data_IF_670816861812
#
_entry.id   IF_670816861812
#
_cell.length_a   1.000
_cell.length_b   1.000
_cell.length_c   1.000
_cell.angle_alpha   90.00
_cell.angle_beta   90.00
_cell.angle_gamma   90.00
#
_symmetry.space_group_name_H-M   'P 1'
#
loop_
_entity.id
_entity.type
_entity.pdbx_description
1 polymer ?
#
# COMPACT_ATOMS: atom_id res chain seq x y z
N UNK A 1 -59.74 32.84 10.31
CA UNK A 1 -58.67 31.82 10.38
C UNK A 1 -57.70 31.47 9.07
N UNK A 2 -56.66 31.56 9.57
CA UNK A 2 -56.05 31.35 8.28
C UNK A 2 -55.09 30.49 8.44
N UNK A 3 -55.01 29.32 8.03
CA UNK A 3 -54.22 28.29 7.92
C UNK A 3 -52.87 28.37 7.53
N UNK A 4 -51.93 28.49 8.26
CA UNK A 4 -50.33 28.28 8.08
C UNK A 4 -49.94 27.09 7.22
N UNK A 5 -49.76 26.59 6.00
CA UNK A 5 -49.30 25.01 5.65
C UNK A 5 -47.75 25.68 5.52
N UNK A 6 -47.19 25.00 6.83
CA UNK A 6 -45.47 24.77 6.47
C UNK A 6 -44.80 23.56 5.56
N UNK A 7 -45.08 23.84 4.41
CA UNK A 7 -43.69 23.11 3.38
C UNK A 7 -42.24 22.88 4.10
N UNK A 8 -42.35 22.17 5.22
CA UNK A 8 -40.74 21.74 5.55
C UNK A 8 -40.89 20.14 5.30
N UNK A 9 -40.45 19.23 4.64
CA UNK A 9 -40.46 17.92 4.39
C UNK A 9 -39.46 17.68 2.91
N UNK A 10 -38.54 16.98 3.40
CA UNK A 10 -37.79 16.14 2.10
C UNK A 10 -37.05 16.77 1.22
N UNK A 11 -35.49 17.32 2.67
CA UNK A 11 -34.72 16.78 1.54
C UNK A 11 -34.02 15.56 2.12
N UNK A 12 -34.44 14.76 2.42
CA UNK A 12 -33.33 13.37 2.49
C UNK A 12 -32.13 13.06 1.48
N UNK A 13 -30.99 14.10 1.77
CA UNK A 13 -29.69 14.00 1.58
C UNK A 13 -29.40 12.42 1.80
N UNK A 14 -29.55 11.53 1.17
CA UNK A 14 -29.10 9.97 1.34
C UNK A 14 -27.13 10.26 1.16
N UNK A 15 -26.86 10.62 2.28
CA UNK A 15 -25.53 10.33 2.75
C UNK A 15 -25.49 8.51 2.24
N UNK A 16 -24.21 8.23 1.48
CA UNK A 16 -23.68 6.96 1.23
C UNK A 16 -23.62 6.42 2.44
N UNK A 17 -24.06 6.16 3.17
CA UNK A 17 -23.84 5.14 4.69
C UNK A 17 -22.69 4.06 4.40
N UNK A 18 -21.51 4.30 4.09
CA UNK A 18 -20.25 3.52 4.16
C UNK A 18 -20.83 3.02 5.98
N UNK A 19 -20.86 1.93 5.28
CA UNK A 19 -21.19 0.35 6.64
C UNK A 19 -20.10 0.53 7.48
N UNK A 20 -20.65 0.87 8.86
CA UNK A 20 -19.70 0.73 9.81
C UNK A 20 -19.15 -0.27 9.99
N UNK A 21 -17.73 -0.43 9.70
CA UNK A 21 -17.13 -2.04 9.63
C UNK A 21 -17.31 -2.45 11.19
N UNK A 22 -18.11 -3.93 11.04
CA UNK A 22 -18.17 -4.44 12.41
C UNK A 22 -16.57 -4.17 13.66
N UNK A 23 -16.60 -4.37 14.64
CA UNK A 23 -15.89 -4.53 15.35
C UNK A 23 -14.82 -5.79 15.21
N UNK A 24 -15.23 -6.70 14.99
CA UNK A 24 -14.94 -7.66 14.47
C UNK A 24 -13.53 -7.90 13.33
N UNK A 25 -13.95 -6.69 12.42
CA UNK A 25 -13.86 -6.77 11.15
C UNK A 25 -12.27 -6.04 11.13
N UNK A 26 -12.85 -5.06 12.16
CA UNK A 26 -11.47 -3.87 12.18
C UNK A 26 -10.33 -4.90 13.00
N UNK A 27 -11.06 -5.22 13.70
CA UNK A 27 -9.63 -6.04 14.97
C UNK A 27 -9.05 -7.33 13.77
N UNK A 28 -9.59 -7.71 12.88
CA UNK A 28 -9.14 -9.05 11.96
C UNK A 28 -8.25 -8.46 11.27
N UNK A 29 -8.45 -7.06 10.55
CA UNK A 29 -7.64 -6.69 9.95
C UNK A 29 -6.28 -5.52 10.72
N UNK A 30 -5.98 -5.07 11.91
CA UNK A 30 -5.22 -5.20 12.96
C UNK A 30 -4.62 -6.32 13.00
N UNK A 31 -4.95 -7.44 13.06
CA UNK A 31 -4.17 -8.84 13.42
C UNK A 31 -3.20 -9.32 12.24
N UNK A 32 -4.38 -9.24 11.11
CA UNK A 32 -3.49 -9.24 10.05
C UNK A 32 -2.21 -8.26 9.72
N UNK A 33 -2.18 -7.14 9.61
CA UNK A 33 -1.26 -6.20 9.09
C UNK A 33 0.29 -6.16 10.42
N UNK A 34 -0.87 -6.11 11.76
CA UNK A 34 0.52 -5.86 13.06
C UNK A 34 1.54 -7.62 12.42
N UNK A 35 0.74 -8.46 12.29
CA UNK A 35 1.30 -9.82 12.09
C UNK A 35 2.18 -10.33 10.83
N UNK A 36 2.05 -9.58 9.78
CA UNK A 36 2.56 -9.40 8.75
C UNK A 36 1.89 -10.73 7.69
N UNK A 37 0.95 -11.22 7.96
CA UNK A 37 0.76 -12.40 7.19
C UNK A 37 -0.07 -12.24 6.03
N UNK A 38 -1.09 -11.17 6.20
CA UNK A 38 -1.27 -10.79 4.58
C UNK A 38 -0.08 -9.83 4.20
N UNK A 39 0.93 -9.62 3.92
CA UNK A 39 1.64 -8.75 3.23
C UNK A 39 2.51 -9.34 2.44
N UNK A 40 2.74 -9.42 1.03
CA UNK A 40 3.20 -10.16 0.18
C UNK A 40 3.05 -10.18 -1.44
N UNK A 41 3.56 -10.48 -2.05
CA UNK A 41 2.95 -11.23 -3.57
C UNK A 41 2.50 -12.35 -3.61
N UNK A 42 0.86 -12.32 -4.34
CA UNK A 42 0.78 -13.27 -4.67
C UNK A 42 0.60 -13.32 -6.31
N UNK A 43 -0.08 -14.69 -6.92
CA UNK A 43 -0.25 -15.08 -8.91
C UNK A 43 -1.75 -15.63 -7.95
N UNK A 44 -2.81 -14.98 -8.99
CA UNK A 44 -3.78 -15.42 -9.28
C UNK A 44 -4.43 -15.98 -10.61
N UNK A 45 -4.22 -17.19 -11.29
CA UNK A 45 -4.77 -17.67 -12.34
C UNK A 45 -6.51 -16.96 -12.88
N UNK A 46 -6.45 -15.97 -13.69
CA UNK A 46 -7.48 -15.58 -13.92
C UNK A 46 -7.98 -16.50 -15.55
N UNK A 47 -9.22 -16.98 -15.30
CA UNK A 47 -9.63 -18.25 -16.66
C UNK A 47 -9.77 -17.58 -17.41
N UNK A 48 -8.74 -17.46 -18.98
CA UNK A 48 -9.28 -16.78 -19.85
C UNK A 48 -8.49 -15.80 -19.90
N UNK A 49 -7.99 -14.96 -18.92
CA UNK A 49 -7.08 -13.50 -18.86
C UNK A 49 -5.66 -13.23 -18.25
N UNK A 50 -5.12 -14.10 -18.62
CA UNK A 50 -3.80 -14.76 -17.50
C UNK A 50 -3.68 -14.69 -16.17
N UNK A 51 -2.41 -14.18 -15.55
CA UNK A 51 -2.05 -13.87 -14.50
C UNK A 51 -2.06 -13.01 -13.56
N UNK A 52 -2.94 -12.70 -12.93
CA UNK A 52 -2.86 -11.26 -11.53
C UNK A 52 -1.74 -11.64 -10.68
N UNK A 53 -0.60 -10.73 -11.35
CA UNK A 53 0.08 -10.23 -9.59
C UNK A 53 -0.21 -9.26 -8.96
N UNK A 54 -0.75 -9.44 -7.75
CA UNK A 54 -1.11 -8.90 -6.50
C UNK A 54 -0.21 -8.93 -5.43
N UNK A 55 0.51 -7.49 -5.19
CA UNK A 55 1.09 -7.37 -3.97
C UNK A 55 0.20 -6.53 -2.86
N UNK A 56 0.13 -6.98 -2.00
CA UNK A 56 -0.64 -6.72 -0.66
C UNK A 56 0.54 -5.65 0.49
N UNK A 57 0.45 -4.45 1.12
CA UNK A 57 0.84 -4.17 1.96
C UNK A 57 -0.10 -3.11 2.91
N UNK A 58 -0.06 -3.53 4.24
CA UNK A 58 -0.35 -2.60 4.78
C UNK A 58 -0.15 -1.14 5.31
N UNK A 59 -0.62 -0.27 5.43
CA UNK A 59 -0.17 1.01 5.31
C UNK A 59 -0.51 1.44 6.84
N UNK A 60 -1.26 0.80 7.95
CA UNK A 60 -2.08 1.25 8.74
C UNK A 60 -2.28 -0.27 9.51
N UNK A 61 -2.60 -0.21 11.28
CA UNK A 61 -3.12 -1.21 11.28
C UNK A 61 -4.32 -1.63 10.98
N UNK A 62 -5.40 -0.85 10.58
CA UNK A 62 -6.47 -0.93 9.83
C UNK A 62 -6.88 -0.94 8.39
N UNK A 63 -5.66 -0.80 7.50
CA UNK A 63 -5.52 -0.42 6.55
C UNK A 63 -4.71 -1.68 5.13
N UNK A 64 -5.14 -1.55 4.33
CA UNK A 64 -4.27 -2.58 3.32
C UNK A 64 -4.79 -1.98 1.65
N UNK A 65 -3.28 -1.66 1.08
CA UNK A 65 -3.57 -1.26 -0.23
C UNK A 65 -2.76 -2.30 -0.87
N UNK A 66 -3.51 -2.92 -1.99
CA UNK A 66 -3.22 -3.68 -3.01
C UNK A 66 -3.18 -3.27 -4.39
N UNK A 67 -1.45 -3.60 -5.03
CA UNK A 67 -1.35 -3.11 -6.25
C UNK A 67 -1.22 -4.31 -7.12
N UNK A 68 -1.36 -4.17 -8.44
CA UNK A 68 -1.54 -5.45 -9.04
C UNK A 68 -1.52 -5.37 -10.53
N UNK A 69 -1.25 -6.55 -11.47
CA UNK A 69 -1.02 -6.16 -12.80
C UNK A 69 -1.02 -7.67 -13.46
N UNK A 70 -2.10 -7.64 -14.87
CA UNK A 70 -2.14 -8.35 -15.34
C UNK A 70 -1.08 -9.51 -16.24
N UNK A 71 -0.23 -10.13 -15.95
CA UNK A 71 0.72 -10.70 -17.13
C UNK A 71 -0.05 -11.13 -18.33
N UNK A 72 0.90 -11.10 -19.84
CA UNK A 72 2.10 -10.44 -19.71
C UNK A 72 1.79 -9.06 -19.90
N UNK A 73 0.66 -8.34 -20.63
CA UNK A 73 0.27 -6.83 -20.88
C UNK A 73 -0.04 -5.77 -20.25
N UNK A 74 -0.46 -6.57 -19.00
CA UNK A 74 -1.43 -5.25 -18.21
C UNK A 74 -0.66 -4.39 -17.23
N UNK A 75 -1.09 -2.79 -17.44
CA UNK A 75 -0.92 -1.81 -16.65
C UNK A 75 -0.91 -2.17 -15.12
N UNK A 76 0.05 -1.85 -14.10
CA UNK A 76 0.10 -1.91 -12.80
C UNK A 76 -1.52 -0.76 -12.19
N UNK A 77 -2.21 -1.52 -11.58
CA UNK A 77 -3.09 -0.69 -11.13
C UNK A 77 -3.30 -0.97 -9.49
N UNK A 78 -3.64 0.44 -8.90
CA UNK A 78 -3.59 -0.13 -6.95
C UNK A 78 -5.21 0.24 -6.60
N UNK A 79 -5.28 -0.35 -5.60
CA UNK A 79 -6.50 -0.58 -5.08
C UNK A 79 -6.49 -0.10 -3.51
N UNK A 80 -7.34 0.52 -2.93
CA UNK A 80 -7.11 0.93 -1.26
C UNK A 80 -8.16 -0.37 -0.98
N UNK A 81 -8.39 -0.84 -0.15
CA UNK A 81 -9.57 -1.22 0.60
C UNK A 81 -10.53 -0.60 1.14
N UNK A 82 -11.38 -0.92 0.52
CA UNK A 82 -12.72 0.30 0.71
C UNK A 82 -13.89 -0.15 1.73
N UNK A 83 -14.36 -1.95 2.19
CA UNK A 83 -15.28 -1.98 3.25
C UNK A 83 -14.76 -3.32 3.36
N UNK A 84 -15.26 -3.94 4.78
CA UNK A 84 -15.38 -5.20 5.13
C UNK A 84 -16.56 -5.89 5.72
N UNK A 85 -17.21 -6.88 5.19
CA UNK A 85 -18.77 -7.08 5.68
C UNK A 85 -18.29 -8.76 5.75
N UNK A 86 -18.60 -8.90 6.86
CA UNK A 86 -18.46 -10.42 7.40
C UNK A 86 -16.88 -11.15 7.31
N UNK A 87 -16.51 -12.27 6.55
CA UNK A 87 -15.08 -12.38 6.18
C UNK A 87 -14.44 -11.74 4.69
N UNK A 88 -15.66 -10.78 3.77
CA UNK A 88 -15.01 -10.31 2.73
C UNK A 88 -14.41 -8.89 2.74
N UNK A 89 -13.01 -8.69 2.52
CA UNK A 89 -12.32 -7.12 2.19
C UNK A 89 -13.06 -7.18 0.89
N UNK A 90 -13.32 -5.82 0.41
CA UNK A 90 -12.79 -5.48 -0.74
C UNK A 90 -12.56 -4.51 -1.01
N UNK A 91 -11.71 -3.86 -2.30
CA UNK A 91 -11.08 -3.09 -2.69
C UNK A 91 -11.29 -2.52 -3.84
N UNK A 92 -11.03 -1.54 -4.19
CA UNK A 92 -11.40 -0.35 -5.46
C UNK A 92 -10.30 0.90 -5.60
N UNK A 93 -10.24 0.67 -6.87
CA UNK A 93 -9.14 1.64 -7.54
C UNK A 93 -8.52 3.09 -7.04
N UNK A 94 -7.77 3.01 -7.27
CA UNK A 94 -6.98 4.27 -6.07
C UNK A 94 -6.07 5.03 -7.10
N UNK A 95 -6.33 5.97 -7.46
CA UNK A 95 -5.11 7.10 -8.25
C UNK A 95 -4.06 7.85 -7.53
N UNK A 96 -2.46 7.63 -7.01
CA UNK A 96 -2.15 8.34 -5.91
C UNK A 96 -1.59 9.81 -6.50
N UNK A 97 -1.61 9.96 -7.96
CA UNK A 97 -0.66 10.98 -8.36
C UNK A 97 -2.06 12.26 -8.91
N UNK A 98 -2.85 12.58 -8.31
CA UNK A 98 -3.73 13.66 -8.49
C UNK A 98 -4.56 14.22 -7.08
N UNK A 99 -4.06 15.31 -7.17
CA UNK A 99 -4.55 16.08 -5.81
C UNK A 99 -5.69 16.57 -5.36
N UNK A 100 -6.35 15.57 -6.29
CA UNK A 100 -8.06 15.63 -5.83
C UNK A 100 -8.48 14.40 -6.01
N UNK A 101 -9.56 14.35 -4.61
CA UNK A 101 -10.41 13.10 -4.35
C UNK A 101 -10.00 11.76 -4.86
N UNK A 102 -10.46 10.89 -4.26
CA UNK A 102 -10.53 9.15 -4.80
C UNK A 102 -11.29 9.81 -6.48
N UNK A 103 -10.20 10.18 -7.19
CA UNK A 103 -10.69 9.92 -8.94
C UNK A 103 -11.48 9.03 -9.27
N UNK A 104 -12.34 9.20 -9.16
CA UNK A 104 -13.56 8.07 -10.07
C UNK A 104 -12.37 8.50 -11.61
N UNK A 105 -12.27 7.06 -12.20
CA UNK A 105 -12.48 7.08 -13.22
C UNK A 105 -11.64 7.93 -14.37
N UNK A 106 -10.27 7.81 -14.37
CA UNK A 106 -9.45 8.04 -16.06
C UNK A 106 -10.86 7.65 -17.11
N UNK A 107 -11.56 7.71 -17.50
CA UNK A 107 -12.45 8.11 -18.74
C UNK A 107 -12.39 6.51 -19.76
N UNK A 108 -13.33 5.76 -18.87
CA UNK A 108 -14.55 4.57 -19.67
C UNK A 108 -13.90 3.29 -19.96
N UNK A 109 -13.47 2.93 -18.79
CA UNK A 109 -12.95 1.72 -18.07
C UNK A 109 -13.73 1.20 -17.33
N UNK A 110 -13.83 -0.41 -17.13
CA UNK A 110 -14.77 -0.82 -15.87
C UNK A 110 -13.14 -0.75 -14.94
N UNK A 111 -14.52 -0.40 -13.73
CA UNK A 111 -13.16 -0.18 -12.37
C UNK A 111 -12.71 -1.48 -12.04
N UNK A 112 -11.32 -2.01 -11.66
CA UNK A 112 -10.83 -3.25 -11.00
C UNK A 112 -11.38 -3.41 -9.75
N UNK A 113 -11.81 -4.07 -9.54
CA UNK A 113 -12.45 -4.34 -8.00
C UNK A 113 -11.99 -6.31 -7.34
N UNK A 114 -11.50 -5.93 -6.26
CA UNK A 114 -10.71 -7.50 -5.94
C UNK A 114 -11.90 -7.57 -4.58
N UNK A 115 -12.31 -8.52 -4.33
CA UNK A 115 -12.99 -9.41 -2.83
C UNK A 115 -12.34 -10.46 -2.78
N UNK A 116 -11.68 -10.67 -1.44
CA UNK A 116 -11.26 -11.27 -0.60
C UNK A 116 -11.84 -11.93 0.22
N UNK A 117 -11.62 -12.96 0.89
CA UNK A 117 -11.70 -14.05 2.07
C UNK A 117 -10.92 -13.28 3.25
N UNK A 118 -10.55 -12.55 4.35
CA UNK A 118 -9.97 -12.12 5.31
C UNK A 118 -9.77 -13.85 6.13
N UNK A 119 -10.46 -14.89 6.33
CA UNK A 119 -10.01 -15.78 7.03
C UNK A 119 -8.81 -16.52 5.77
N UNK A 120 -8.86 -16.25 4.66
CA UNK A 120 -7.78 -16.78 3.67
C UNK A 120 -6.73 -16.08 3.66
N UNK A 121 -7.11 -14.60 3.92
CA UNK A 121 -5.80 -13.87 3.69
C UNK A 121 -4.73 -14.11 5.23
N UNK A 122 -5.60 -14.42 6.33
CA UNK A 122 -4.82 -14.78 7.40
C UNK A 122 -4.12 -16.13 7.36
N UNK A 123 -4.52 -16.93 6.34
CA UNK A 123 -3.37 -18.39 6.40
C UNK A 123 -2.61 -17.83 4.97
N UNK A 124 -2.24 -16.92 4.90
CA UNK A 124 -1.73 -16.34 4.13
C UNK A 124 -2.12 -17.05 2.03
N UNK A 125 -2.78 -17.05 2.22
CA UNK A 125 -3.99 -17.53 1.16
C UNK A 125 -4.69 -16.48 0.09
N UNK A 126 -4.98 -16.05 -0.58
CA UNK A 126 -5.98 -15.31 -0.90
C UNK A 126 -7.36 -16.22 -1.85
N UNK A 127 -8.39 -16.31 -1.63
CA UNK A 127 -9.57 -16.80 -1.92
C UNK A 127 -10.86 -15.72 -2.12
N UNK A 128 -11.21 -15.28 -3.32
CA UNK A 128 -12.33 -14.69 -4.15
C UNK A 128 -12.48 -14.19 -5.39
N UNK A 129 -12.52 -13.40 -5.82
CA UNK A 129 -13.11 -12.68 -7.22
C UNK A 129 -12.30 -11.71 -7.38
N UNK A 130 -12.08 -11.42 -8.59
CA UNK A 130 -11.51 -10.42 -9.39
C UNK A 130 -12.57 -10.21 -10.32
N UNK A 131 -12.85 -8.74 -10.51
CA UNK A 131 -13.29 -7.93 -11.86
C UNK A 131 -12.41 -7.18 -12.22
N UNK A 132 -12.18 -6.75 -13.80
CA UNK A 132 -11.03 -5.54 -14.36
C UNK A 132 -11.76 -5.74 -15.79
N UNK A 133 -11.18 -4.78 -16.07
CA UNK A 133 -11.83 -3.67 -17.58
C UNK A 133 -12.10 -4.98 -18.79
N UNK A 134 -11.44 -6.43 -19.10
CA UNK A 134 -11.63 -7.41 -19.70
C UNK A 134 -12.29 -8.20 -19.38
N UNK A 135 -13.21 -8.28 -18.07
CA UNK A 135 -14.00 -8.91 -17.65
C UNK A 135 -15.29 -8.83 -17.69
N UNK A 136 -16.16 -9.38 -18.54
CA UNK A 136 -17.69 -9.39 -18.43
C UNK A 136 -18.59 -9.82 -16.94
N UNK A 137 -17.67 -10.48 -16.29
CA UNK A 137 -18.57 -10.84 -15.02
C UNK A 137 -16.80 -11.42 -14.23
N UNK A 138 -17.10 -10.98 -12.37
CA UNK A 138 -16.25 -11.28 -11.33
C UNK A 138 -15.59 -13.18 -12.05
N UNK A 139 -14.12 -12.82 -11.69
CA UNK A 139 -13.66 -14.44 -11.76
C UNK A 139 -13.20 -15.08 -10.24
N UNK A 140 -13.48 -15.87 -10.06
CA UNK A 140 -12.92 -16.22 -9.09
C UNK A 140 -11.54 -16.73 -9.22
N UNK A 141 -10.97 -16.44 -7.99
CA UNK A 141 -9.49 -16.26 -7.75
C UNK A 141 -8.96 -17.37 -6.85
N UNK A 142 -8.11 -17.84 -6.95
CA UNK A 142 -7.25 -18.43 -5.68
C UNK A 142 -5.68 -18.39 -5.98
N UNK A 143 -4.92 -18.01 -4.84
CA UNK A 143 -3.54 -18.63 -5.10
C UNK A 143 -2.98 -18.07 -3.55
N UNK A 144 -1.87 -19.36 -3.32
CA UNK A 144 -1.29 -19.07 -1.80
C UNK A 144 0.12 -17.84 -2.15
N UNK A 145 0.34 -17.12 -1.10
CA UNK A 145 1.59 -16.08 -1.07
C UNK A 145 2.83 -16.50 -1.77
N UNK A 146 3.14 -16.19 -2.74
CA UNK A 146 4.89 -16.33 -3.82
C UNK A 146 5.71 -16.01 -2.51
N UNK A 147 5.57 -14.64 -1.86
CA UNK A 147 6.57 -13.62 -1.49
C UNK A 147 6.26 -13.04 -0.10
N UNK A 148 6.57 -13.09 1.02
CA UNK A 148 6.33 -12.33 1.95
C UNK A 148 6.93 -10.67 2.23
N UNK A 149 6.66 -9.87 2.58
CA UNK A 149 7.74 -8.63 2.83
C UNK A 149 7.96 -8.38 4.24
N UNK A 150 8.85 -7.69 4.72
CA UNK A 150 9.23 -7.25 5.63
C UNK A 150 8.07 -6.46 6.41
N UNK A 151 7.85 -7.04 7.67
CA UNK A 151 6.38 -6.34 8.41
C UNK A 151 7.36 -4.68 8.43
N UNK A 152 6.16 -4.07 8.21
CA UNK A 152 6.05 -2.31 8.56
C UNK A 152 6.11 -2.19 10.48
N UNK A 153 7.36 -1.99 10.78
CA UNK A 153 7.45 -2.07 12.34
C UNK A 153 7.49 -3.25 13.09
N UNK A 154 7.94 -3.25 14.03
CA UNK A 154 8.33 -4.16 15.56
C UNK A 154 9.27 -3.79 16.00
N UNK A 155 8.92 -2.35 16.68
CA UNK A 155 9.62 -1.30 17.19
C UNK A 155 10.55 -2.09 18.36
N UNK A 156 11.80 -2.57 18.14
CA UNK A 156 12.61 -2.46 19.06
C UNK A 156 13.42 -1.50 19.06
N UNK A 157 13.53 -1.25 20.52
CA UNK A 157 13.98 -0.25 21.63
C UNK A 157 15.27 -0.13 21.20
N UNK A 158 15.85 1.30 20.39
CA UNK A 158 16.67 1.53 20.05
C UNK A 158 16.97 3.09 19.80
N UNK A 159 18.55 3.12 19.19
CA UNK A 159 18.72 4.28 19.22
C UNK A 159 17.60 4.75 17.69
N UNK A 160 16.83 6.38 17.31
CA UNK A 160 16.66 6.74 16.07
C UNK A 160 17.32 6.07 15.09
N UNK A 161 16.64 5.95 13.68
CA UNK A 161 17.01 5.66 12.69
C UNK A 161 17.04 6.71 12.21
N UNK A 162 16.80 8.16 12.61
CA UNK A 162 17.09 9.41 12.20
C UNK A 162 18.20 9.92 11.38
N UNK A 163 18.54 10.52 10.50
CA UNK A 163 19.30 10.63 9.55
C UNK A 163 19.76 10.66 7.97
N UNK A 164 20.41 11.00 7.59
CA UNK A 164 20.77 11.08 5.93
C UNK A 164 22.16 9.95 5.60
N UNK A 165 21.95 8.58 4.80
CA UNK A 165 22.64 7.56 4.61
C UNK A 165 22.32 7.80 3.26
N UNK A 166 24.07 7.56 2.57
CA UNK A 166 24.21 6.83 1.07
C UNK A 166 24.52 5.16 1.54
N UNK A 167 23.85 4.99 0.29
CA UNK A 167 23.32 3.62 -0.15
C UNK A 167 24.96 3.19 -0.82
N UNK A 168 25.58 2.00 0.34
CA UNK A 168 26.41 1.54 0.10
C UNK A 168 26.87 0.28 -0.62
N UNK A 169 24.89 -0.27 -0.23
CA UNK A 169 24.67 -1.73 -0.97
C UNK A 169 23.75 -1.86 -1.53
N UNK A 170 23.50 -2.23 -3.29
CA UNK A 170 21.76 -2.15 -3.89
C UNK A 170 21.97 -3.86 -4.43
N UNK A 171 20.76 -3.95 -4.66
CA UNK A 171 20.42 -5.38 -5.23
C UNK A 171 20.40 -4.91 -7.06
N UNK A 172 20.67 -5.90 -7.94
CA UNK A 172 21.03 -5.98 -9.04
C UNK A 172 19.39 -5.72 -9.80
N UNK A 173 18.36 -5.35 -9.19
CA UNK A 173 17.47 -5.19 -10.03
C UNK A 173 16.78 -4.25 -8.78
N UNK A 174 16.45 -2.38 -9.32
CA UNK A 174 16.04 -1.45 -9.17
C UNK A 174 16.64 -0.06 -9.36
N UNK A 175 15.85 0.72 -9.26
CA UNK A 175 15.94 1.73 -9.47
C UNK A 175 17.01 2.47 -9.04
N UNK A 176 17.26 2.24 -7.31
CA UNK A 176 17.93 3.05 -6.59
C UNK A 176 18.88 1.96 -6.54
N UNK A 177 20.25 3.51 -7.04
CA UNK A 177 21.58 2.52 -6.89
C UNK A 177 22.46 3.03 -5.86
N UNK A 178 23.54 2.15 -5.83
CA UNK A 178 25.03 2.69 -5.26
C UNK A 178 25.14 3.87 -5.48
N UNK A 179 25.90 5.09 -4.36
CA UNK A 179 25.73 6.56 -4.10
C UNK A 179 24.32 7.27 -4.31
N UNK A 180 23.28 6.92 -3.99
CA UNK A 180 22.01 7.27 -3.90
C UNK A 180 21.75 7.49 -1.94
N UNK A 181 20.89 8.47 -1.92
CA UNK A 181 20.79 8.70 -0.68
C UNK A 181 18.96 8.31 0.32
N UNK A 182 19.17 8.10 1.06
CA UNK A 182 17.68 7.96 1.95
C UNK A 182 17.79 8.21 3.45
N UNK A 183 16.74 9.46 3.31
CA UNK A 183 16.58 10.59 4.01
C UNK A 183 15.63 10.24 5.15
N UNK A 184 15.68 10.18 6.57
CA UNK A 184 14.78 9.71 7.38
C UNK A 184 14.80 10.69 8.25
N UNK A 185 13.80 11.58 8.65
CA UNK A 185 13.39 12.50 9.59
C UNK A 185 12.60 12.28 10.21
N UNK A 186 12.07 13.11 10.99
CA UNK A 186 10.73 13.04 12.09
C UNK A 186 10.19 14.38 12.22
N UNK A 187 9.26 14.98 11.32
CA UNK A 187 8.51 16.42 11.28
C UNK A 187 7.17 16.07 12.12
N UNK A 188 6.73 16.89 13.29
CA UNK A 188 5.49 17.39 13.57
C UNK A 188 5.23 15.70 14.46
N UNK A 189 6.07 14.95 15.05
CA UNK A 189 5.91 13.57 15.23
C UNK A 189 5.75 12.72 14.40
N UNK A 190 5.70 12.63 13.46
CA UNK A 190 5.57 11.54 12.22
C UNK A 190 6.96 11.16 11.23
N UNK A 191 7.09 9.75 11.04
CA UNK A 191 8.51 9.81 10.13
C UNK A 191 8.17 10.12 8.98
N UNK A 192 9.22 10.97 8.17
CA UNK A 192 8.97 11.07 6.39
C UNK A 192 10.52 10.87 5.97
N UNK A 193 9.86 9.78 4.66
CA UNK A 193 11.67 9.62 3.81
C UNK A 193 11.23 9.29 2.87
N UNK A 194 12.84 10.15 2.35
CA UNK A 194 13.10 10.64 1.03
C UNK A 194 14.12 9.58 0.61
N UNK A 195 13.93 8.99 -1.15
CA UNK A 195 14.81 8.16 -1.11
C UNK A 195 15.21 9.04 -2.42
N UNK A 196 16.20 9.11 -2.89
CA UNK A 196 16.98 10.15 -3.86
C UNK A 196 17.84 8.80 -4.58
N UNK A 197 17.91 9.02 -5.99
CA UNK A 197 18.62 7.85 -6.64
C UNK A 197 19.66 8.31 -7.84
N UNK A 198 20.14 9.87 -7.48
CA UNK A 198 20.65 10.55 -8.78
C UNK A 198 19.89 11.34 -9.52
N UNK A 199 20.10 12.13 -10.33
CA UNK A 199 19.28 12.79 -11.00
C UNK A 199 17.94 12.22 -11.75
N UNK A 200 17.42 11.04 -11.67
CA UNK A 200 16.85 10.52 -12.40
C UNK A 200 15.66 9.65 -11.31
N UNK A 201 15.44 9.86 -9.97
CA UNK A 201 14.96 9.40 -9.21
C UNK A 201 14.79 9.83 -7.79
N UNK A 202 13.65 10.67 -7.89
CA UNK A 202 13.74 10.72 -5.63
C UNK A 202 11.54 10.21 -5.77
N UNK A 203 12.02 10.14 -4.43
CA UNK A 203 10.44 9.60 -3.88
C UNK A 203 10.71 10.10 -2.49
N UNK A 204 9.23 11.26 -1.91
CA UNK A 204 9.52 11.16 -0.81
C UNK A 204 7.86 10.87 -0.31
N UNK A 205 7.71 10.13 0.96
CA UNK A 205 6.38 9.22 1.62
C UNK A 205 6.53 9.60 2.73
N UNK A 206 5.30 10.51 3.34
CA UNK A 206 5.09 11.43 4.49
C UNK A 206 4.09 10.85 6.09
N UNK A 207 3.46 9.16 5.09
CA UNK A 207 3.00 9.03 6.37
C UNK A 207 3.72 7.65 6.91
N UNK A 208 4.64 8.00 7.66
CA UNK A 208 5.36 6.83 8.55
C UNK A 208 4.92 6.60 10.00
N UNK A 209 5.61 5.80 10.73
CA UNK A 209 5.65 5.70 12.04
C UNK A 209 5.78 7.06 12.89
N UNK A 210 4.82 6.47 13.99
CA UNK A 210 4.86 7.69 14.54
C UNK A 210 6.59 7.87 15.54
N UNK A 211 7.34 9.21 15.73
CA UNK A 211 8.49 9.11 16.23
C UNK A 211 8.60 8.80 17.42
N UNK A 212 7.87 8.66 18.10
CA UNK A 212 8.42 7.61 19.45
C UNK A 212 7.70 6.33 19.37
N UNK A 213 7.22 5.60 18.18
CA UNK A 213 7.08 3.87 17.96
C UNK A 213 8.26 3.82 17.20
N UNK A 214 8.81 4.26 16.75
CA UNK A 214 10.40 4.22 15.70
C UNK A 214 10.76 2.96 16.12
N UNK A 215 12.02 4.00 17.25
CA UNK A 215 13.22 3.46 17.58
C UNK A 215 14.42 3.31 16.74
N UNK A 216 14.82 2.11 16.47
CA UNK A 216 15.42 1.47 15.54
C UNK A 216 14.92 1.16 14.08
N UNK A 217 13.51 1.14 14.21
CA UNK A 217 13.12 0.89 12.54
C UNK A 217 12.64 1.75 12.26
N UNK A 218 12.18 1.99 10.81
CA UNK A 218 11.93 2.73 10.09
C UNK A 218 10.70 2.52 8.54
N UNK A 219 9.28 2.91 9.08
CA UNK A 219 8.52 2.67 7.62
C UNK A 219 8.02 3.48 7.37
N UNK A 220 7.52 4.32 6.04
CA UNK A 220 6.65 5.36 5.85
C UNK A 220 5.73 3.82 4.47
N UNK A 221 4.64 5.07 4.08
CA UNK A 221 4.25 3.98 3.10
C UNK A 221 3.66 5.48 2.50
N UNK A 222 3.26 5.11 1.19
CA UNK A 222 2.47 6.07 0.18
C UNK A 222 3.39 7.45 -0.06
N UNK A 223 4.42 7.38 -0.84
CA UNK A 223 4.90 8.45 -1.64
C UNK A 223 4.79 9.32 -2.89
N UNK A 224 4.90 10.32 -3.34
CA UNK A 224 4.84 10.96 -4.92
C UNK A 224 6.61 10.80 -5.29
N UNK A 225 6.41 9.89 -6.23
CA UNK A 225 7.89 9.66 -7.08
C UNK A 225 7.74 11.41 -7.73
N UNK A 226 8.93 11.62 -8.07
CA UNK A 226 9.13 12.92 -8.84
C UNK A 226 8.97 12.62 -9.88
N UNK A 227 7.79 13.34 -10.98
CA UNK A 227 6.70 12.35 -12.18
C UNK A 227 7.41 12.28 -13.47
N UNK A 228 8.82 13.16 -13.39
CA UNK A 228 9.29 13.32 -14.67
C UNK A 228 10.20 12.10 -15.38
N UNK A 229 9.72 10.87 -14.82
CA UNK A 229 10.20 9.84 -15.46
C UNK A 229 9.75 8.55 -15.42
N UNK A 230 8.70 8.54 -14.84
CA UNK A 230 7.67 7.34 -15.36
C UNK A 230 8.15 6.10 -15.06
N UNK A 231 8.54 6.24 -13.63
CA UNK A 231 8.97 4.72 -12.69
C UNK A 231 7.99 4.20 -12.44
N UNK A 232 6.78 5.15 -11.77
CA UNK A 232 5.29 4.76 -10.60
C UNK A 232 5.84 5.23 -9.76
N UNK A 233 4.50 4.87 -8.33
CA UNK A 233 4.72 5.31 -6.99
C UNK A 233 5.08 4.61 -6.43
N UNK A 234 5.85 4.97 -5.46
CA UNK A 234 6.41 4.22 -3.93
C UNK A 234 5.35 4.27 -3.22
N UNK A 235 5.13 3.24 -3.04
CA UNK A 235 3.77 2.58 -1.66
C UNK A 235 4.32 2.45 -0.85
N UNK A 236 5.58 2.37 -0.29
CA UNK A 236 6.21 1.73 1.27
C UNK A 236 7.93 2.04 1.14
N UNK A 237 8.56 2.10 2.29
CA UNK A 237 9.81 2.05 2.54
C UNK A 237 9.64 1.41 4.20
N UNK A 238 10.63 0.48 3.95
CA UNK A 238 10.84 -0.02 5.46
C UNK A 238 12.22 -0.88 5.72
N UNK A 239 12.45 -0.83 7.27
CA UNK A 239 14.00 -0.79 7.17
C UNK A 239 14.22 -0.68 9.02
N UNK A 240 15.33 -1.27 9.32
CA UNK A 240 15.90 -1.16 10.31
C UNK A 240 17.40 -0.36 10.25
N UNK A 241 17.73 0.31 11.52
CA UNK A 241 19.03 0.51 11.85
C UNK A 241 19.57 -0.99 12.81
N UNK A 242 20.84 -1.07 11.68
CA UNK A 242 21.82 -1.99 12.60
C UNK A 242 22.72 -1.26 13.01
N UNK A 243 22.97 -2.50 14.26
CA UNK A 243 24.10 -2.02 15.46
C UNK A 243 25.32 -1.28 15.25
N UNK A 244 25.95 -0.82 13.69
CA UNK A 244 26.69 -0.44 13.37
C UNK A 244 26.43 0.67 12.79
N UNK A 245 25.47 1.63 13.29
CA UNK A 245 24.83 2.33 12.57
C UNK A 245 24.52 2.66 10.88
N UNK A 246 24.34 1.25 10.23
CA UNK A 246 24.07 1.53 8.92
C UNK A 246 22.65 1.14 9.07
N UNK A 247 21.96 1.25 7.82
CA UNK A 247 20.40 0.83 7.78
C UNK A 247 19.65 -0.25 7.09
N UNK A 248 19.67 -1.51 6.72
CA UNK A 248 18.85 -2.07 6.07
C UNK A 248 17.86 -1.70 5.83
N UNK A 249 17.47 -1.91 4.33
CA UNK A 249 15.64 -1.06 4.13
C UNK A 249 15.46 -2.21 3.07
N UNK A 250 14.30 -1.83 2.43
CA UNK A 250 13.36 -2.08 1.13
C UNK A 250 12.23 -1.23 0.77
N UNK A 251 12.32 -0.87 -0.39
CA UNK A 251 10.93 -0.52 -0.81
C UNK A 251 9.94 -0.97 -1.80
N UNK A 252 8.64 -0.76 -1.96
CA UNK A 252 7.92 -0.90 -2.86
C UNK A 252 7.45 -0.07 -3.81
N UNK A 253 7.82 -0.72 -4.90
CA UNK A 253 7.46 -0.14 -6.62
C UNK A 253 6.32 -0.86 -7.11
N UNK A 254 5.56 0.13 -7.42
CA UNK A 254 4.32 -0.29 -7.95
C UNK A 254 4.08 -1.25 -9.68
N UNK A 255 5.49 -1.12 -9.65
CA UNK A 255 5.64 -1.40 -11.12
C UNK A 255 6.61 -2.49 -10.81
N UNK A 256 7.53 -2.97 -9.99
CA UNK A 256 8.93 -4.11 -9.88
C UNK A 256 8.05 -4.71 -8.30
N UNK A 257 7.13 -4.47 -7.69
CA UNK A 257 7.15 -5.16 -6.19
C UNK A 257 8.31 -4.40 -5.24
N UNK A 258 8.42 -5.48 -4.52
CA UNK A 258 9.14 -5.07 -3.45
C UNK A 258 10.75 -5.07 -3.91
N UNK A 259 11.99 -4.20 -3.72
CA UNK A 259 12.94 -4.04 -3.97
C UNK A 259 13.50 -3.97 -2.84
N UNK A 260 14.49 -4.77 -2.83
CA UNK A 260 16.06 -5.07 -1.76
C UNK A 260 16.56 -6.56 -1.35
N UNK A 261 17.47 -6.87 -0.47
CA UNK A 261 17.34 -5.71 0.57
C UNK A 261 18.84 -4.81 0.06
N UNK A 262 18.51 -2.96 0.27
CA UNK A 262 19.64 -2.08 0.32
C UNK A 262 20.31 -2.16 1.42
N UNK A 263 21.54 -1.89 1.41
CA UNK A 263 22.60 -0.91 2.70
C UNK A 263 23.07 0.05 2.41
N UNK A 264 22.55 1.31 3.64
CA UNK A 264 23.14 2.23 3.50
C UNK A 264 24.21 2.81 4.96
N UNK A 265 25.33 3.49 4.63
CA UNK A 265 25.66 4.22 5.76
C UNK A 265 25.39 5.44 6.44
N UNK A 266 25.67 5.68 7.18
CA UNK A 266 25.10 7.31 7.86
C UNK A 266 26.31 8.37 7.39
N UNK A 267 25.42 8.83 6.67
CA UNK A 267 26.88 10.44 6.09
C UNK A 267 26.65 11.41 7.08
#
# INVERSE_FOLDING_TARGET
MPTIFVLAGFLLAATPAFAHPSELAIHTMEELCQGGRAEGSYELKLAGAGVLRLHLLCTAPGALIATGFVEPDGEPFSLIHAAIDGDTISFVSFHPGADEAPSMGGIGGPMVRLRFSLSSLGASQIKGTYQGPQTKFPLRVAGARAEAFPPCGGGAPGPSAEGYYEITQAPAKGSLKIGGVIGLEVIGGIQRIFLIGGEDFGASLYNGLAGEVAGNSFCASVGIDDDEHGRGPILGVRGTLGKEGEINFSYFSTRHGMQGSFIAKRH
#
